data_IF_761583211475
#
_entry.id   IF_761583211475
#
_cell.length_a   1.000
_cell.length_b   1.000
_cell.length_c   1.000
_cell.angle_alpha   90.00
_cell.angle_beta   90.00
_cell.angle_gamma   90.00
#
_symmetry.space_group_name_H-M   'P 1'
#
loop_
_entity.id
_entity.type
_entity.pdbx_description
1 polymer ?
#
# COMPACT_ATOMS: atom_id res chain seq x y z
N UNK A 1 9.76 -14.42 8.88
CA UNK A 1 10.67 -13.33 7.90
C UNK A 1 9.86 -13.30 7.23
N UNK A 2 8.62 -12.57 6.19
CA UNK A 2 7.62 -12.83 5.60
C UNK A 2 8.15 -12.52 3.83
N UNK A 3 8.42 -13.50 3.27
CA UNK A 3 8.71 -13.42 1.48
C UNK A 3 7.45 -12.55 1.18
N UNK A 4 7.80 -11.57 -0.22
CA UNK A 4 7.02 -10.31 -0.55
C UNK A 4 5.98 -11.69 -1.88
N UNK A 5 6.74 -12.75 -1.28
CA UNK A 5 6.09 -13.84 -2.63
C UNK A 5 4.86 -14.56 -2.05
N UNK A 6 4.75 -15.21 -0.85
CA UNK A 6 3.89 -15.52 0.32
C UNK A 6 2.48 -14.38 0.27
N UNK A 7 2.76 -13.32 0.68
CA UNK A 7 2.23 -12.30 1.12
C UNK A 7 1.52 -11.62 -0.35
N UNK A 8 0.36 -12.05 -0.90
CA UNK A 8 -0.16 -11.40 -2.19
C UNK A 8 -0.31 -9.63 -1.64
N UNK A 9 0.18 -8.30 -2.23
CA UNK A 9 -0.10 -7.17 -2.04
C UNK A 9 -1.52 -7.00 -3.38
N UNK A 10 -1.89 -7.35 -3.85
CA UNK A 10 -3.03 -7.52 -4.69
C UNK A 10 -4.17 -7.84 -3.70
N UNK A 11 -4.87 -7.09 -3.83
CA UNK A 11 -6.60 -6.97 -3.23
C UNK A 11 -7.34 -6.32 -3.13
N UNK A 12 -8.08 -6.12 -1.90
CA UNK A 12 -9.03 -5.39 -1.53
C UNK A 12 -8.38 -4.74 -0.48
N UNK A 13 -8.36 -3.07 0.11
CA UNK A 13 -7.90 -3.26 1.63
C UNK A 13 -8.55 -1.63 2.22
N UNK A 14 -8.57 -1.74 3.34
CA UNK A 14 -9.35 -1.32 3.98
C UNK A 14 -8.77 -0.17 4.80
N UNK A 15 -8.45 1.39 5.01
CA UNK A 15 -7.88 2.30 5.78
C UNK A 15 -8.78 2.63 6.95
N UNK A 16 -7.80 2.21 7.97
CA UNK A 16 -8.37 2.61 9.40
C UNK A 16 -8.78 3.76 9.81
N UNK A 17 -8.60 4.40 9.36
CA UNK A 17 -8.66 6.11 9.60
C UNK A 17 -9.87 6.63 9.05
N UNK A 18 -9.71 6.44 7.98
CA UNK A 18 -10.57 7.03 6.55
C UNK A 18 -11.76 6.00 6.07
N UNK A 19 -12.00 4.83 6.55
CA UNK A 19 -12.99 3.59 6.31
C UNK A 19 -12.72 3.99 4.50
N UNK A 20 -11.92 4.10 3.66
CA UNK A 20 -11.68 4.34 2.27
C UNK A 20 -11.63 2.89 1.55
N UNK A 21 -11.82 2.04 1.10
CA UNK A 21 -11.62 1.04 0.01
C UNK A 21 -10.96 1.42 -0.81
N UNK A 22 -10.03 0.78 -0.43
CA UNK A 22 -8.56 0.72 -1.84
C UNK A 22 -8.50 -0.40 -2.64
N UNK A 23 -8.75 -0.59 -3.46
CA UNK A 23 -7.96 -2.01 -4.63
C UNK A 23 -7.04 -1.52 -4.82
N UNK A 24 -5.70 -2.68 -4.87
CA UNK A 24 -4.43 -2.57 -5.04
C UNK A 24 -4.00 -3.95 -5.94
N UNK A 25 -2.90 -3.76 -6.82
CA UNK A 25 -2.41 -4.59 -7.46
C UNK A 25 -0.96 -4.76 -7.66
N UNK A 26 -0.56 -5.49 -6.91
CA UNK A 26 1.09 -5.54 -7.38
C UNK A 26 1.31 -6.71 -8.47
N UNK A 27 2.81 -5.85 -9.24
CA UNK A 27 3.24 -6.87 -10.75
C UNK A 27 4.91 -6.66 -10.00
N UNK A 28 5.08 -7.98 -9.97
CA UNK A 28 6.21 -8.68 -9.72
C UNK A 28 7.55 -8.15 -10.44
N UNK A 29 7.44 -7.71 -11.83
CA UNK A 29 7.56 -7.50 -13.43
C UNK A 29 8.67 -6.20 -13.22
N UNK A 30 8.48 -4.87 -12.00
CA UNK A 30 8.93 -3.71 -12.13
C UNK A 30 9.89 -3.95 -10.81
N UNK A 31 11.36 -3.24 -11.37
CA UNK A 31 12.02 -3.09 -10.34
C UNK A 31 12.69 -4.41 -9.41
N UNK A 32 13.41 -4.40 -8.36
CA UNK A 32 14.01 -5.30 -7.53
C UNK A 32 12.63 -6.24 -6.67
N UNK A 33 11.92 -5.20 -6.11
CA UNK A 33 10.85 -6.08 -5.30
C UNK A 33 9.44 -6.09 -6.05
N UNK A 34 9.10 -5.21 -7.10
CA UNK A 34 7.93 -5.27 -7.60
C UNK A 34 7.87 -3.61 -7.67
N UNK A 35 6.13 -3.42 -8.58
CA UNK A 35 5.54 -2.10 -7.87
C UNK A 35 4.17 -2.51 -7.24
N UNK A 36 3.39 -1.22 -6.94
CA UNK A 36 2.38 -1.23 -6.41
C UNK A 36 1.20 -0.32 -7.17
N UNK A 37 0.19 -0.62 -7.44
CA UNK A 37 -0.83 0.22 -8.08
C UNK A 37 -2.20 0.36 -7.52
N UNK A 38 -2.61 1.31 -6.62
CA UNK A 38 -3.48 1.21 -5.49
C UNK A 38 -4.97 2.09 -6.17
N UNK A 39 -6.20 2.34 -6.19
CA UNK A 39 -7.16 2.86 -6.55
C UNK A 39 -7.75 2.71 -5.31
N UNK A 40 -8.48 4.00 -4.96
CA UNK A 40 -9.79 4.63 -4.12
C UNK A 40 -10.76 5.12 -4.58
N UNK A 41 -12.05 3.76 -4.54
CA UNK A 41 -13.26 4.20 -4.70
C UNK A 41 -13.87 4.90 -3.66
N UNK A 42 -14.35 5.92 -3.44
CA UNK A 42 -15.18 6.30 -2.65
C UNK A 42 -15.80 7.45 -3.21
N UNK A 43 -17.36 7.17 -2.56
CA UNK A 43 -18.43 8.20 -3.32
C UNK A 43 -17.54 9.92 -3.32
N UNK A 44 -17.14 10.00 -2.11
CA UNK A 44 -15.98 11.63 -2.20
C UNK A 44 -15.07 12.07 -2.49
N UNK A 45 -14.44 10.50 -2.87
CA UNK A 45 -12.94 10.63 -3.37
C UNK A 45 -12.45 9.72 -4.29
N UNK A 46 -11.85 9.61 -5.09
CA UNK A 46 -11.72 8.88 -6.43
C UNK A 46 -9.62 9.30 -6.17
N UNK A 47 -9.13 8.04 -6.55
CA UNK A 47 -7.95 8.24 -6.93
C UNK A 47 -7.54 7.08 -7.42
N UNK A 48 -6.27 6.77 -7.96
CA UNK A 48 -5.29 5.91 -8.87
C UNK A 48 -3.95 6.26 -8.83
N UNK A 49 -2.85 5.97 -7.86
CA UNK A 49 -1.55 6.25 -8.06
C UNK A 49 -0.66 4.66 -7.68
N UNK A 50 0.85 5.09 -7.94
CA UNK A 50 1.34 3.66 -8.12
C UNK A 50 2.96 4.07 -8.07
N UNK A 51 3.32 2.58 -7.73
CA UNK A 51 5.13 2.96 -7.28
C UNK A 51 5.85 1.74 -7.36
N UNK A 52 7.18 2.08 -7.34
CA UNK A 52 7.53 0.98 -7.30
C UNK A 52 8.02 0.93 -5.57
N UNK A 53 8.21 -0.46 -4.95
CA UNK A 53 8.39 -0.91 -3.82
C UNK A 53 10.07 -0.71 -3.63
N UNK A 54 10.51 -0.18 -2.23
CA UNK A 54 11.71 -0.11 -2.24
C UNK A 54 12.04 -0.43 -0.59
N UNK A 55 13.12 0.09 -0.31
CA UNK A 55 13.77 -0.50 0.99
C UNK A 55 14.40 -1.87 0.86
N UNK A 56 15.25 -1.87 2.15
CA UNK A 56 16.08 -3.13 2.15
C UNK A 56 15.66 -4.55 2.20
N UNK A 57 14.14 -4.40 2.70
CA UNK A 57 13.12 -5.94 2.90
C UNK A 57 12.01 -5.84 2.00
N UNK A 58 12.11 -4.56 1.09
CA UNK A 58 11.01 -4.76 -0.18
C UNK A 58 9.64 -4.50 0.26
N UNK A 59 9.91 -3.33 1.72
CA UNK A 59 8.62 -2.92 2.29
C UNK A 59 8.17 -1.51 2.30
N UNK A 60 8.70 -0.73 1.93
CA UNK A 60 9.00 0.94 1.04
C UNK A 60 8.03 1.31 0.44
N UNK A 61 6.57 1.86 0.79
CA UNK A 61 5.68 2.53 -0.49
C UNK A 61 5.53 3.81 -0.50
N UNK A 62 5.20 4.16 -1.62
CA UNK A 62 4.68 5.91 -1.79
C UNK A 62 3.76 5.80 -2.70
N UNK A 63 2.39 6.56 -1.93
CA UNK A 63 1.58 6.39 -2.54
C UNK A 63 0.51 7.53 -2.00
N UNK A 64 0.03 8.51 -2.89
CA UNK A 64 -0.93 9.41 -2.79
C UNK A 64 -0.30 10.52 -1.72
N UNK A 65 0.82 10.81 -1.47
CA UNK A 65 1.78 11.64 -1.39
C UNK A 65 1.41 11.20 0.13
N UNK A 66 1.84 9.39 0.72
CA UNK A 66 2.19 8.93 1.97
C UNK A 66 3.27 7.93 1.38
N UNK A 67 4.12 8.54 2.79
CA UNK A 67 5.32 6.68 2.63
C UNK A 67 4.73 5.80 3.73
N UNK A 68 4.74 4.73 3.17
CA UNK A 68 4.39 3.35 4.21
C UNK A 68 4.95 2.50 4.22
N UNK A 69 5.11 1.94 5.09
CA UNK A 69 5.48 0.30 5.10
C UNK A 69 4.64 -0.64 5.50
N UNK A 70 4.55 -1.65 4.23
CA UNK A 70 3.75 -2.64 4.23
C UNK A 70 4.34 -4.07 4.41
N UNK A 71 3.64 -4.74 5.35
CA UNK A 71 3.97 -6.17 5.69
C UNK A 71 2.49 -6.78 5.63
N UNK A 72 2.66 -8.09 5.68
CA UNK A 72 1.54 -9.62 5.36
C UNK A 72 -0.01 -8.79 5.83
N UNK A 73 -0.89 -8.25 4.60
CA UNK A 73 -1.70 -7.71 4.97
C UNK A 73 -1.85 -6.31 6.08
N UNK A 74 -0.94 -5.70 6.34
CA UNK A 74 -1.08 -4.40 7.12
C UNK A 74 -0.24 -3.62 6.33
N UNK A 75 -0.84 -2.08 6.14
CA UNK A 75 0.03 -1.08 5.58
C UNK A 75 0.01 0.22 6.68
N UNK A 76 1.03 0.61 7.02
CA UNK A 76 1.32 1.64 7.98
C UNK A 76 1.50 2.88 7.14
N UNK A 77 1.02 4.10 7.45
CA UNK A 77 0.76 5.30 6.53
C UNK A 77 1.48 6.48 7.69
N UNK A 78 2.26 6.72 6.87
CA UNK A 78 2.53 8.35 7.58
C UNK A 78 2.95 9.55 6.39
N UNK A 79 2.52 10.84 6.76
CA UNK A 79 3.04 12.29 5.91
C UNK A 79 4.67 12.32 5.67
N UNK A 80 4.61 12.96 4.59
CA UNK A 80 5.88 13.65 4.43
C UNK A 80 6.50 13.93 5.56
N UNK A 81 6.38 14.07 7.00
CA UNK A 81 6.94 14.34 7.82
C UNK A 81 7.51 13.64 8.62
N UNK A 82 6.62 12.14 8.56
CA UNK A 82 7.04 11.45 9.29
C UNK A 82 5.80 10.71 10.28
N UNK A 83 4.86 11.40 10.24
CA UNK A 83 3.77 11.13 11.19
C UNK A 83 2.78 10.09 10.75
N UNK A 84 2.46 9.18 11.72
CA UNK A 84 1.36 8.45 11.16
C UNK A 84 -0.20 8.73 10.93
N UNK A 85 -0.51 8.87 10.42
CA UNK A 85 -1.84 9.22 9.32
C UNK A 85 -2.94 8.18 9.17
N UNK A 86 -2.18 7.41 8.46
CA UNK A 86 -3.29 5.84 8.43
C UNK A 86 -3.06 4.60 8.47
N UNK A 87 -3.46 3.76 8.20
CA UNK A 87 -3.00 2.14 8.27
C UNK A 87 -4.39 1.42 7.68
N UNK A 88 -3.62 1.04 6.62
CA UNK A 88 -4.79 -0.22 5.98
C UNK A 88 -4.15 -1.44 6.23
N UNK A 89 -5.54 -2.08 6.30
CA UNK A 89 -5.48 -3.68 6.71
C UNK A 89 -5.84 -4.06 5.30
N UNK A 90 -5.96 -5.19 5.09
CA UNK A 90 -6.10 -6.21 3.65
C UNK A 90 -7.58 -6.92 4.01
N UNK A 91 -8.20 -7.06 3.68
CA UNK A 91 -9.89 -6.88 3.78
C UNK A 91 -9.58 -8.79 2.68
N UNK A 92 -10.70 -9.54 3.07
CA UNK A 92 -11.21 -10.85 2.53
C UNK A 92 -10.79 -10.62 1.08
#
# INVERSE_FOLDING_TARGET
>A
MSDPNDCTWSGRWMGATTAHNAYCRYDNNIGRCGGITCSINHHEYKAIDRTEIDGEQCDKLRLFNMTGHATCGFIAWADSEGNAINSWYKTR
#
